data_IF_793439435489
#
_entry.id   IF_793439435489
#
_cell.length_a   1.000
_cell.length_b   1.000
_cell.length_c   1.000
_cell.angle_alpha   90.00
_cell.angle_beta   90.00
_cell.angle_gamma   90.00
#
_symmetry.space_group_name_H-M   'P 1'
#
loop_
_entity.id
_entity.type
_entity.pdbx_description
1 polymer ?
#
# COMPACT_ATOMS: atom_id res chain seq x y z
N UNK A 1 8.83 14.29 13.43
CA UNK A 1 9.53 15.40 12.29
C UNK A 1 9.08 14.73 11.02
N UNK A 2 7.81 15.41 10.75
CA UNK A 2 7.67 15.47 9.08
C UNK A 2 8.51 15.78 8.02
N UNK A 3 9.11 14.77 7.54
CA UNK A 3 9.92 14.88 6.96
C UNK A 3 9.28 15.82 5.48
N UNK A 4 9.50 17.43 6.04
CA UNK A 4 8.99 18.12 5.50
C UNK A 4 9.47 17.90 3.61
N UNK A 5 8.57 18.24 2.58
CA UNK A 5 8.57 18.45 1.15
C UNK A 5 9.68 19.49 1.24
N UNK A 6 10.53 19.05 -0.05
CA UNK A 6 11.74 20.00 -0.40
C UNK A 6 11.23 21.17 -0.34
N UNK A 7 11.85 22.39 -0.87
CA UNK A 7 11.48 23.81 -0.65
C UNK A 7 10.50 24.17 -1.84
N UNK A 8 10.57 23.37 -3.05
CA UNK A 8 10.09 23.62 -4.44
C UNK A 8 8.55 23.19 -3.92
N UNK A 9 8.41 21.98 -3.34
CA UNK A 9 7.51 21.06 -2.89
C UNK A 9 6.69 22.30 -1.98
N UNK A 10 6.81 22.58 -1.22
CA UNK A 10 5.92 23.76 -0.27
C UNK A 10 5.43 24.58 -0.98
N UNK A 11 6.06 25.57 -1.89
CA UNK A 11 5.83 26.70 -2.40
C UNK A 11 3.97 26.22 -3.55
N UNK A 12 4.18 25.37 -4.12
CA UNK A 12 3.27 24.33 -4.74
C UNK A 12 2.09 23.90 -3.97
N UNK A 13 2.74 23.51 -2.76
CA UNK A 13 1.07 22.75 -1.54
C UNK A 13 0.87 23.93 -1.25
N UNK A 14 1.79 25.61 -1.07
CA UNK A 14 1.19 26.39 -0.06
C UNK A 14 -0.09 27.03 -1.45
N UNK A 15 0.73 27.25 -2.61
CA UNK A 15 -0.40 27.86 -3.36
C UNK A 15 -1.74 27.07 -3.87
N UNK A 16 -1.38 25.81 -3.34
CA UNK A 16 -3.04 25.19 -3.70
C UNK A 16 -4.04 25.27 -2.96
N UNK A 17 -3.38 25.08 -1.36
CA UNK A 17 -3.80 25.34 -0.29
C UNK A 17 -4.62 27.24 -0.17
N UNK A 18 -3.17 28.29 -0.74
CA UNK A 18 -4.44 28.98 -0.60
C UNK A 18 -5.46 29.24 -1.61
N UNK A 19 -5.42 28.85 -2.66
CA UNK A 19 -7.03 28.74 -3.55
C UNK A 19 -8.04 27.87 -3.29
N UNK A 20 -8.25 27.38 -1.61
CA UNK A 20 -9.13 27.14 -1.09
C UNK A 20 -9.16 27.56 0.19
N UNK A 21 -10.51 26.90 0.96
CA UNK A 21 -11.18 27.78 1.70
C UNK A 21 -10.20 26.68 3.33
N UNK A 22 -9.29 26.17 3.05
CA UNK A 22 -8.36 25.35 4.04
C UNK A 22 -7.46 26.40 5.06
N UNK A 23 -7.37 26.07 6.31
CA UNK A 23 -6.35 26.67 7.03
C UNK A 23 -5.48 25.55 7.86
N UNK A 24 -4.37 25.98 7.20
CA UNK A 24 -2.83 25.35 7.31
C UNK A 24 -1.90 25.76 8.57
N UNK A 25 -2.09 24.40 9.71
CA UNK A 25 -1.62 24.79 11.21
C UNK A 25 -0.31 24.47 10.95
N UNK A 26 0.67 25.08 10.90
CA UNK A 26 2.20 23.69 11.01
C UNK A 26 2.33 24.13 12.84
N UNK A 27 2.15 23.08 12.95
CA UNK A 27 2.10 22.16 14.45
C UNK A 27 2.44 21.34 14.87
N UNK A 28 3.27 20.92 15.66
CA UNK A 28 3.47 19.82 16.66
C UNK A 28 2.59 19.19 17.27
N UNK A 29 1.28 18.46 16.93
CA UNK A 29 0.01 18.28 18.06
C UNK A 29 0.72 17.78 19.20
N UNK A 30 1.61 16.91 19.13
CA UNK A 30 2.19 16.03 20.47
C UNK A 30 1.95 17.04 21.76
N UNK A 31 2.32 18.23 21.13
CA UNK A 31 2.58 19.39 22.18
C UNK A 31 1.10 19.88 22.68
N UNK A 32 1.22 19.93 24.12
CA UNK A 32 -0.27 19.71 24.51
C UNK A 32 -0.84 21.49 24.71
N UNK A 33 -0.08 22.57 24.39
CA UNK A 33 -0.36 23.62 23.78
C UNK A 33 -0.74 24.00 22.48
N UNK A 34 -0.27 22.92 21.26
CA UNK A 34 -0.31 22.88 19.90
C UNK A 34 -1.83 22.28 19.79
N UNK A 35 -2.18 21.54 20.43
CA UNK A 35 -4.03 20.40 21.05
C UNK A 35 -4.80 20.87 20.80
N UNK A 36 -4.61 22.39 22.41
CA UNK A 36 -5.66 22.90 22.58
C UNK A 36 -6.06 23.97 21.59
N UNK A 37 -5.26 24.23 20.92
CA UNK A 37 -5.39 25.58 19.89
C UNK A 37 -6.09 25.03 18.61
N UNK A 38 -6.20 23.43 18.48
CA UNK A 38 -7.21 22.69 17.59
C UNK A 38 -8.40 23.25 17.67
N UNK A 39 -8.95 23.24 18.93
CA UNK A 39 -9.94 23.68 19.79
C UNK A 39 -11.60 22.80 19.06
N UNK A 40 -10.97 21.73 18.92
CA UNK A 40 -12.05 20.14 18.90
C UNK A 40 -13.62 20.96 19.11
N UNK A 41 -13.91 21.71 20.14
CA UNK A 41 -15.12 22.00 20.55
C UNK A 41 -15.97 22.33 19.39
N UNK A 42 -15.05 23.64 18.56
CA UNK A 42 -15.95 24.34 17.49
C UNK A 42 -15.78 22.93 16.14
N UNK A 43 -14.51 22.36 15.63
CA UNK A 43 -14.80 21.18 15.04
C UNK A 43 -16.17 20.40 15.16
N UNK A 44 -15.97 19.39 16.14
CA UNK A 44 -16.77 18.67 16.41
C UNK A 44 -18.25 19.17 16.46
N UNK A 45 -18.88 20.24 16.63
CA UNK A 45 -20.16 20.95 16.66
C UNK A 45 -20.54 21.32 15.56
N UNK A 46 -20.47 20.20 14.54
CA UNK A 46 -20.64 20.94 12.87
C UNK A 46 -20.93 19.35 12.46
N UNK A 47 -21.98 19.59 11.49
CA UNK A 47 -22.99 18.20 11.42
C UNK A 47 -22.06 16.94 11.10
N UNK A 48 -20.92 17.05 10.30
CA UNK A 48 -20.03 15.76 9.99
C UNK A 48 -18.55 15.81 10.07
N UNK A 49 -18.18 15.43 11.36
CA UNK A 49 -16.69 15.36 10.96
C UNK A 49 -15.61 14.74 10.34
N UNK A 50 -14.92 14.55 9.77
CA UNK A 50 -13.64 13.53 9.06
C UNK A 50 -12.36 13.85 9.73
N UNK A 51 -11.64 13.60 10.33
CA UNK A 51 -10.34 13.33 10.54
C UNK A 51 -9.07 12.51 10.34
N UNK A 52 -8.08 13.10 9.41
CA UNK A 52 -7.11 11.61 9.16
C UNK A 52 -6.38 12.06 9.72
N UNK A 53 -5.70 11.09 10.22
CA UNK A 53 -4.21 10.81 10.76
C UNK A 53 -3.31 10.12 10.07
N UNK A 54 -2.26 10.58 9.12
CA UNK A 54 -1.84 10.14 7.90
C UNK A 54 -0.08 10.32 7.86
N UNK A 55 0.10 9.90 9.66
CA UNK A 55 1.95 10.32 9.64
C UNK A 55 2.60 8.96 9.14
N UNK A 56 3.71 8.98 8.67
CA UNK A 56 4.16 7.75 8.27
C UNK A 56 4.40 6.82 10.06
N UNK A 57 3.81 7.71 10.49
CA UNK A 57 4.43 7.13 12.32
C UNK A 57 2.84 6.31 12.69
N UNK A 58 2.67 5.39 12.74
CA UNK A 58 1.74 5.05 13.29
C UNK A 58 1.63 4.52 14.58
N UNK A 59 2.21 4.68 15.64
CA UNK A 59 2.08 5.20 17.04
C UNK A 59 1.39 6.24 17.61
N UNK A 60 1.99 7.17 16.56
CA UNK A 60 1.41 8.83 16.46
C UNK A 60 0.29 9.33 16.06
N UNK A 61 -0.14 8.44 15.01
CA UNK A 61 -1.19 8.74 14.36
C UNK A 61 -2.33 8.16 15.34
N UNK A 62 -2.05 6.65 15.69
CA UNK A 62 -3.05 6.35 17.58
C UNK A 62 -3.06 6.86 18.47
N UNK A 63 -2.06 7.57 18.80
CA UNK A 63 -1.88 8.42 20.02
C UNK A 63 -2.41 9.52 19.80
N UNK A 64 -2.18 9.71 18.91
CA UNK A 64 -3.11 11.77 18.03
C UNK A 64 -5.24 10.97 18.34
N UNK A 65 -5.14 9.64 17.77
CA UNK A 65 -6.68 9.36 17.30
C UNK A 65 -7.31 9.17 18.99
N UNK A 66 -6.61 8.70 19.59
CA UNK A 66 -7.12 8.41 20.96
C UNK A 66 -6.85 9.98 21.96
N UNK A 67 -6.06 10.39 21.56
CA UNK A 67 -5.84 12.31 22.46
C UNK A 67 -7.25 12.73 22.18
N UNK A 68 -7.61 12.94 20.57
CA UNK A 68 -9.35 13.09 20.16
C UNK A 68 -10.35 12.99 21.11
N UNK A 69 -10.07 11.90 21.26
CA UNK A 69 -11.33 11.03 22.02
C UNK A 69 -11.41 11.02 23.32
N UNK A 70 -10.03 11.13 23.95
CA UNK A 70 -9.76 11.35 25.13
C UNK A 70 -10.62 12.88 25.64
N UNK A 71 -10.21 13.86 24.76
CA UNK A 71 -10.49 15.77 24.63
C UNK A 71 -11.93 15.85 24.47
N UNK A 72 -12.83 14.87 23.36
CA UNK A 72 -14.00 15.27 23.30
C UNK A 72 -14.53 14.57 24.99
N UNK A 73 -14.28 13.32 25.50
CA UNK A 73 -14.73 13.09 27.08
C UNK A 73 -14.77 13.70 27.50
N UNK A 74 -13.23 15.08 27.51
CA UNK A 74 -12.86 15.59 28.99
C UNK A 74 -14.17 16.86 28.84
N UNK A 75 -14.33 17.44 27.59
CA UNK A 75 -15.26 18.59 27.39
C UNK A 75 -16.58 18.23 26.98
N UNK A 76 -16.90 16.66 27.40
CA UNK A 76 -17.75 15.89 27.56
C UNK A 76 -18.93 16.53 26.20
N UNK A 77 -18.41 16.67 25.11
CA UNK A 77 -18.95 16.85 23.66
C UNK A 77 -19.91 15.72 22.93
N UNK A 78 -20.83 16.00 22.54
CA UNK A 78 -21.69 15.12 21.94
C UNK A 78 -21.59 15.26 20.41
N UNK A 79 -20.84 14.56 19.77
CA UNK A 79 -20.79 14.60 18.55
C UNK A 79 -22.06 14.36 17.78
N UNK A 80 -22.34 14.95 16.46
CA UNK A 80 -23.90 14.49 15.70
C UNK A 80 -22.63 13.30 14.98
N UNK A 81 -21.75 13.66 14.15
CA UNK A 81 -20.74 12.24 13.88
C UNK A 81 -19.67 12.61 13.21
N UNK A 82 -18.48 12.07 13.91
CA UNK A 82 -17.00 12.30 13.81
C UNK A 82 -16.63 10.66 13.30
N UNK A 83 -16.07 10.90 12.35
CA UNK A 83 -15.21 9.58 11.80
C UNK A 83 -13.43 10.02 11.81
N UNK A 84 -12.89 9.16 12.37
CA UNK A 84 -11.52 9.22 12.61
C UNK A 84 -11.20 7.95 11.66
N UNK A 85 -10.16 8.72 10.91
CA UNK A 85 -9.15 7.55 9.92
C UNK A 85 -7.81 7.59 10.33
N UNK A 86 -7.84 6.87 10.60
CA UNK A 86 -5.69 6.30 11.38
C UNK A 86 -5.12 5.18 10.44
N UNK A 87 -3.98 5.99 9.57
CA UNK A 87 -3.22 4.85 9.25
C UNK A 87 -2.52 4.18 10.32
N UNK A 88 -2.33 2.66 10.31
CA UNK A 88 -2.17 1.87 10.95
C UNK A 88 -2.49 0.63 10.75
N UNK A 89 -1.25 -0.65 10.80
CA UNK A 89 -1.14 -2.02 10.47
C UNK A 89 -1.75 -3.06 11.16
N UNK A 90 -2.08 -2.19 12.20
CA UNK A 90 -2.81 -3.29 13.40
C UNK A 90 -4.22 -3.52 13.62
N UNK A 91 -5.21 -4.85 12.96
CA UNK A 91 -6.02 -4.41 13.65
C UNK A 91 -6.66 -4.68 14.66
N UNK A 92 -6.28 -5.04 15.96
CA UNK A 92 -6.12 -5.49 17.38
C UNK A 92 -6.51 -3.88 18.22
N UNK A 93 -5.80 -2.61 17.33
CA UNK A 93 -6.11 -1.49 17.39
C UNK A 93 -7.65 -1.29 17.78
N UNK A 94 -8.39 -2.72 16.97
CA UNK A 94 -10.35 -2.15 16.94
C UNK A 94 -10.57 -1.95 18.39
N UNK A 95 -10.61 -2.67 18.70
CA UNK A 95 -11.05 -3.55 20.60
C UNK A 95 -10.03 -1.91 21.17
N UNK A 96 -9.50 -1.80 21.21
CA UNK A 96 -8.69 -0.70 22.10
C UNK A 96 -9.58 0.82 21.79
N UNK A 97 -9.53 0.98 20.54
CA UNK A 97 -10.77 2.31 20.11
C UNK A 97 -12.42 1.97 20.86
N UNK A 98 -12.38 1.21 20.69
CA UNK A 98 -14.20 0.41 21.14
C UNK A 98 -13.99 0.63 22.10
N UNK A 99 -12.94 0.35 23.54
CA UNK A 99 -13.18 0.52 24.86
C UNK A 99 -13.40 1.96 25.28
N UNK A 100 -12.34 2.99 24.38
CA UNK A 100 -12.29 4.21 24.72
C UNK A 100 -13.02 4.86 24.13
N UNK A 101 -13.88 4.51 22.83
CA UNK A 101 -14.98 5.87 22.44
C UNK A 101 -16.34 5.31 23.42
N UNK A 102 -16.39 3.82 23.60
CA UNK A 102 -17.62 3.56 24.55
C UNK A 102 -18.98 4.49 23.75
N UNK A 103 -20.27 5.08 24.84
CA UNK A 103 -21.29 5.36 23.67
C UNK A 103 -21.15 6.60 23.35
N UNK A 104 -20.37 6.98 22.53
CA UNK A 104 -19.90 8.62 22.17
C UNK A 104 -20.60 8.27 20.29
N UNK A 105 -20.77 8.74 20.09
CA UNK A 105 -21.17 8.82 18.39
C UNK A 105 -19.77 8.83 17.37
N UNK A 106 -18.85 8.49 17.58
CA UNK A 106 -17.45 8.46 17.27
C UNK A 106 -17.51 6.83 16.31
N UNK A 107 -16.95 6.74 15.02
CA UNK A 107 -16.60 5.83 14.28
C UNK A 107 -15.00 6.10 14.27
N UNK A 108 -14.38 4.78 14.11
CA UNK A 108 -13.21 4.85 13.70
C UNK A 108 -12.74 3.76 12.46
N UNK A 109 -12.02 4.15 12.32
CA UNK A 109 -11.49 3.54 10.63
C UNK A 109 -9.99 3.08 10.36
N UNK A 110 -9.51 2.25 10.39
CA UNK A 110 -8.04 2.13 10.27
C UNK A 110 -8.17 1.44 9.31
N UNK A 111 -6.94 2.04 8.42
CA UNK A 111 -6.25 1.69 6.98
C UNK A 111 -4.82 1.95 7.24
N UNK A 112 -4.22 0.84 6.36
CA UNK A 112 -2.83 1.45 6.06
C UNK A 112 -2.47 1.43 4.65
N UNK A 113 -1.32 2.02 4.32
CA UNK A 113 -0.70 2.35 3.36
C UNK A 113 -0.15 1.41 2.37
N UNK A 114 0.19 -0.05 2.86
CA UNK A 114 0.41 -1.49 1.82
C UNK A 114 -1.10 -1.98 1.53
N UNK A 115 -2.45 -1.87 2.19
CA UNK A 115 -3.58 -2.22 1.49
C UNK A 115 -4.24 -0.86 0.58
N UNK A 116 -3.89 0.23 0.47
CA UNK A 116 -3.93 1.07 -0.33
C UNK A 116 -3.52 1.30 -1.60
N UNK A 117 -2.13 0.76 -1.39
CA UNK A 117 -1.01 0.63 -2.41
C UNK A 117 -1.17 -0.76 -3.60
N UNK A 118 -2.06 -1.94 -2.58
CA UNK A 118 -2.46 -3.12 -3.55
C UNK A 118 -3.64 -3.09 -4.16
N UNK A 119 -4.48 -1.97 -3.74
CA UNK A 119 -5.85 -2.41 -4.36
C UNK A 119 -5.77 -1.28 -5.55
N UNK A 120 -4.33 0.17 -5.58
CA UNK A 120 -4.19 0.21 -6.95
C UNK A 120 -3.87 -0.11 -7.20
N UNK A 121 -2.67 -1.68 -7.33
CA UNK A 121 -1.82 -2.11 -8.18
C UNK A 121 -2.72 -3.07 -8.77
N UNK A 122 -4.18 -3.58 -7.92
CA UNK A 122 -4.51 -4.54 -8.53
C UNK A 122 -5.91 -3.74 -10.00
N UNK A 123 -6.15 -2.55 -9.50
CA UNK A 123 -6.88 -1.49 -10.03
C UNK A 123 -6.23 -1.52 -11.59
N UNK A 124 -4.87 -0.67 -11.54
CA UNK A 124 -3.87 -0.58 -12.44
C UNK A 124 -3.69 -1.95 -13.05
N UNK A 125 -3.44 -2.76 -12.57
CA UNK A 125 -2.76 -4.34 -12.88
C UNK A 125 -3.16 -5.41 -12.62
N UNK A 126 -4.84 -5.37 -13.20
CA UNK A 126 -5.50 -6.60 -12.80
C UNK A 126 -4.73 -8.10 -13.04
N UNK A 127 -5.07 -9.44 -12.73
CA UNK A 127 -4.60 -10.32 -13.30
C UNK A 127 -4.91 -11.24 -14.80
N UNK A 128 -6.48 -10.42 -14.88
CA UNK A 128 -7.57 -10.95 -15.80
C UNK A 128 -6.61 -10.44 -17.18
N UNK A 129 -5.98 -8.88 -17.04
CA UNK A 129 -5.28 -8.25 -18.39
C UNK A 129 -3.84 -9.24 -18.56
N UNK A 130 -3.65 -10.20 -18.01
CA UNK A 130 -2.22 -10.91 -18.43
C UNK A 130 -2.33 -12.33 -18.90
N UNK A 131 -3.79 -12.77 -18.94
CA UNK A 131 -4.08 -13.76 -19.52
C UNK A 131 -5.05 -13.85 -20.64
N UNK A 132 -4.82 -14.90 -21.54
CA UNK A 132 -5.44 -15.05 -22.51
C UNK A 132 -6.60 -15.74 -22.23
N UNK A 133 -8.07 -14.88 -22.37
CA UNK A 133 -9.53 -15.38 -22.46
C UNK A 133 -9.77 -16.37 -23.88
N UNK A 134 -10.66 -17.74 -23.37
CA UNK A 134 -11.62 -18.33 -24.42
C UNK A 134 -12.93 -17.45 -24.02
N UNK A 135 -13.52 -16.14 -24.42
CA UNK A 135 -14.77 -15.48 -23.86
C UNK A 135 -15.49 -16.10 -24.42
N UNK A 136 -15.73 -16.82 -24.82
CA UNK A 136 -17.13 -17.81 -25.19
C UNK A 136 -17.66 -18.55 -24.11
N UNK A 137 -16.28 -19.12 -23.48
CA UNK A 137 -16.63 -19.88 -22.43
C UNK A 137 -16.12 -19.53 -21.18
N UNK A 138 -15.64 -18.03 -20.80
CA UNK A 138 -15.18 -17.93 -19.73
C UNK A 138 -13.76 -18.44 -19.35
N UNK A 139 -13.20 -18.73 -19.78
CA UNK A 139 -11.80 -19.39 -19.51
C UNK A 139 -10.23 -19.22 -19.57
N UNK A 140 -9.73 -19.07 -19.36
CA UNK A 140 -8.71 -18.57 -19.05
C UNK A 140 -7.55 -19.93 -19.84
N UNK A 141 -6.74 -19.53 -21.01
CA UNK A 141 -5.93 -20.09 -21.92
C UNK A 141 -4.58 -20.66 -21.27
N UNK A 142 -4.35 -20.17 -20.22
CA UNK A 142 -3.00 -20.01 -19.37
C UNK A 142 -3.20 -19.60 -17.50
N UNK A 143 -2.07 -20.47 -17.18
CA UNK A 143 -1.96 -19.77 -15.76
C UNK A 143 -1.31 -18.68 -15.44
N UNK A 144 -1.87 -17.81 -14.30
CA UNK A 144 -1.21 -16.68 -13.76
C UNK A 144 -0.15 -17.71 -13.24
N UNK A 145 1.00 -16.62 -13.10
CA UNK A 145 2.52 -17.08 -12.39
C UNK A 145 2.68 -15.57 -12.05
N UNK A 146 3.26 -15.49 -11.17
CA UNK A 146 3.82 -13.92 -10.74
C UNK A 146 4.86 -14.22 -9.76
N UNK A 147 6.24 -13.14 -9.86
CA UNK A 147 7.37 -13.50 -8.34
C UNK A 147 6.90 -12.38 -7.59
N UNK A 148 7.34 -12.07 -6.39
CA UNK A 148 7.16 -11.62 -5.85
C UNK A 148 8.40 -10.96 -4.75
N UNK A 149 9.43 -10.27 -4.80
CA UNK A 149 10.87 -9.30 -4.44
C UNK A 149 10.60 -8.66 -3.03
N UNK A 150 10.53 -9.34 -1.88
CA UNK A 150 10.40 -8.68 -1.05
C UNK A 150 9.15 -8.81 -0.16
N UNK A 151 9.17 -9.48 0.87
CA UNK A 151 7.70 -10.25 1.80
C UNK A 151 7.60 -9.17 2.65
N UNK A 152 7.63 -8.09 2.84
CA UNK A 152 7.25 -7.39 4.23
C UNK A 152 5.48 -6.87 3.96
N UNK A 153 5.24 -5.64 4.62
CA UNK A 153 4.09 -5.58 4.30
C UNK A 153 3.12 -5.07 2.91
N UNK A 154 4.16 -4.57 2.04
CA UNK A 154 3.42 -4.31 1.00
C UNK A 154 3.23 -5.38 -0.04
N UNK A 155 4.60 -5.99 -0.02
CA UNK A 155 4.74 -7.67 -0.45
C UNK A 155 3.54 -8.77 -0.41
N UNK A 156 3.22 -8.85 0.98
CA UNK A 156 2.24 -9.56 1.77
C UNK A 156 0.79 -9.37 1.65
N UNK A 157 0.40 -8.32 1.56
CA UNK A 157 -0.98 -7.39 0.81
C UNK A 157 -0.79 -7.87 -0.74
N UNK A 158 -0.08 -7.24 -1.60
CA UNK A 158 -0.38 -7.54 -2.77
C UNK A 158 -0.06 -8.85 -3.21
N UNK A 159 0.25 -9.72 -2.45
CA UNK A 159 0.29 -11.06 -2.66
C UNK A 159 -1.28 -11.85 -2.09
N UNK A 160 -1.61 -11.58 -1.32
CA UNK A 160 -3.32 -11.42 -0.67
C UNK A 160 -4.19 -10.96 -2.30
N UNK A 161 -3.95 -9.38 -2.37
CA UNK A 161 -4.99 -8.84 -3.64
C UNK A 161 -4.89 -9.56 -4.87
N UNK A 162 -3.79 -10.11 -5.31
CA UNK A 162 -3.31 -10.67 -6.44
C UNK A 162 -4.11 -12.28 -6.28
N UNK A 163 -3.78 -13.09 -5.77
CA UNK A 163 -4.95 -14.37 -4.90
C UNK A 163 -6.12 -13.89 -5.02
N UNK A 164 -6.89 -13.29 -4.94
CA UNK A 164 -8.40 -12.77 -5.02
C UNK A 164 -9.04 -12.50 -6.09
N UNK A 165 -8.15 -11.96 -7.06
CA UNK A 165 -8.15 -11.18 -8.16
C UNK A 165 -7.55 -11.94 -9.52
N UNK A 166 -7.28 -13.33 -8.71
CA UNK A 166 -6.25 -14.02 -9.80
C UNK A 166 -6.71 -15.50 -10.52
N UNK A 167 -8.34 -15.44 -9.83
CA UNK A 167 -8.71 -16.68 -9.56
C UNK A 167 -9.45 -16.89 -10.94
N UNK A 168 -8.93 -17.75 -11.50
CA UNK A 168 -9.90 -18.03 -13.05
C UNK A 168 -10.13 -19.57 -13.39
N UNK A 169 -11.60 -20.05 -13.54
CA UNK A 169 -11.47 -20.85 -14.59
C UNK A 169 -10.75 -21.31 -15.89
N UNK A 170 -10.32 -22.57 -15.65
CA UNK A 170 -8.95 -22.85 -16.81
C UNK A 170 -7.40 -22.47 -15.81
N UNK A 171 -7.13 -21.74 -14.74
CA UNK A 171 -6.18 -20.89 -14.99
C UNK A 171 -5.67 -21.91 -13.20
N UNK A 172 -4.23 -21.98 -13.30
CA UNK A 172 -3.67 -22.21 -11.67
C UNK A 172 -3.21 -20.87 -11.73
N UNK A 173 -3.32 -20.61 -10.19
CA UNK A 173 -2.22 -19.42 -9.72
C UNK A 173 -1.19 -19.76 -9.33
N UNK A 174 -0.30 -19.19 -9.61
CA UNK A 174 1.34 -19.64 -8.75
C UNK A 174 1.84 -17.99 -8.38
N UNK A 175 2.45 -18.37 -7.38
CA UNK A 175 3.33 -17.03 -7.06
C UNK A 175 4.80 -17.83 -6.04
N UNK A 176 5.89 -17.39 -6.39
CA UNK A 176 6.73 -17.78 -6.22
C UNK A 176 7.57 -16.29 -5.20
N UNK A 177 7.80 -16.43 -4.14
CA UNK A 177 7.99 -14.99 -2.97
C UNK A 177 9.48 -15.04 -2.66
N UNK A 178 10.00 -14.24 -2.72
CA UNK A 178 11.68 -14.18 -2.41
C UNK A 178 11.96 -12.91 -1.16
N UNK A 179 12.36 -13.68 -0.16
CA UNK A 179 12.84 -12.64 0.30
C UNK A 179 14.61 -12.99 1.24
N UNK A 180 14.75 -12.30 2.05
CA UNK A 180 16.14 -12.44 2.42
C UNK A 180 16.12 -13.06 3.92
N UNK A 181 14.88 -12.69 4.47
CA UNK A 181 14.05 -13.64 5.78
C UNK A 181 12.96 -14.24 5.87
N UNK A 182 13.04 -15.21 4.73
CA UNK A 182 12.14 -15.62 4.83
C UNK A 182 11.43 -16.91 5.34
N UNK A 183 12.39 -17.28 6.12
CA UNK A 183 12.42 -18.70 6.83
C UNK A 183 11.20 -18.14 8.16
N UNK A 184 11.78 -16.86 8.21
CA UNK A 184 10.97 -15.82 9.41
C UNK A 184 9.71 -15.79 9.09
N UNK A 185 9.34 -15.31 8.19
CA UNK A 185 8.03 -14.87 7.35
C UNK A 185 7.19 -15.95 6.83
N UNK A 186 7.70 -16.73 6.27
CA UNK A 186 6.53 -17.59 5.49
C UNK A 186 5.74 -18.06 6.73
N UNK A 187 5.96 -18.86 7.25
CA UNK A 187 6.03 -19.25 8.84
C UNK A 187 4.50 -18.67 9.38
N UNK A 188 4.85 -17.50 9.75
CA UNK A 188 4.16 -16.48 10.68
C UNK A 188 2.64 -15.85 9.49
N UNK A 189 2.69 -15.79 8.26
CA UNK A 189 2.32 -15.45 7.10
C UNK A 189 1.06 -16.82 7.11
N UNK A 190 1.57 -17.62 6.79
CA UNK A 190 0.40 -18.77 6.83
C UNK A 190 -0.02 -19.73 8.06
N UNK A 191 0.31 -19.29 8.93
CA UNK A 191 -0.17 -19.28 10.74
C UNK A 191 -1.62 -18.34 10.20
N UNK A 192 -1.43 -16.62 10.03
CA UNK A 192 -2.49 -15.82 10.11
C UNK A 192 -3.79 -16.63 8.85
N UNK A 193 -3.07 -16.81 7.88
CA UNK A 193 -3.63 -16.98 6.65
C UNK A 193 -4.05 -18.33 6.31
N UNK A 194 -4.15 -19.57 7.55
CA UNK A 194 -4.18 -21.06 6.32
C UNK A 194 -5.04 -21.61 5.38
N UNK A 195 -5.77 -20.37 4.86
CA UNK A 195 -6.32 -20.95 3.46
C UNK A 195 -5.95 -20.58 2.76
N UNK A 196 -4.27 -19.90 2.63
CA UNK A 196 -3.56 -19.79 0.86
C UNK A 196 -2.81 -21.01 1.41
N UNK A 197 -2.44 -22.39 1.59
CA UNK A 197 -2.14 -23.09 1.82
C UNK A 197 -2.91 -24.15 0.60
N UNK A 198 -3.83 -24.14 0.03
CA UNK A 198 -4.58 -24.39 -1.37
C UNK A 198 -3.87 -23.61 -2.38
N UNK A 199 -2.99 -22.46 -2.56
CA UNK A 199 -2.35 -22.36 -3.39
C UNK A 199 -1.05 -22.81 -4.00
N UNK A 200 -0.76 -22.65 -4.84
CA UNK A 200 0.74 -23.09 -5.15
C UNK A 200 1.85 -21.84 -4.95
N UNK A 201 1.91 -21.90 -3.68
CA UNK A 201 3.10 -20.75 -3.40
C UNK A 201 4.24 -21.52 -3.22
N UNK A 202 5.06 -20.92 -3.21
CA UNK A 202 6.75 -21.17 -3.56
C UNK A 202 7.81 -19.75 -2.75
N UNK A 203 8.09 -20.35 -1.63
CA UNK A 203 9.12 -19.26 -0.61
C UNK A 203 10.45 -19.75 -0.47
N UNK A 204 11.36 -18.88 -1.08
CA UNK A 204 12.59 -18.52 -1.45
C UNK A 204 13.19 -17.83 -0.29
N UNK A 205 14.17 -18.18 0.64
CA UNK A 205 15.33 -17.18 0.85
C UNK A 205 16.49 -17.03 0.37
N UNK A 206 16.56 -15.76 -0.21
CA UNK A 206 17.98 -15.19 -0.92
C UNK A 206 17.76 -13.43 -0.80
N UNK A 207 19.28 -13.14 -1.02
CA UNK A 207 19.33 -12.05 -0.74
C UNK A 207 19.09 -11.54 -2.68
N UNK A 208 19.01 -9.96 -2.86
CA UNK A 208 18.77 -9.59 -4.08
C UNK A 208 19.97 -9.59 -4.33
N UNK A 209 20.06 -9.26 -5.91
CA UNK A 209 21.27 -9.48 -6.79
C UNK A 209 22.24 -10.33 -6.44
N UNK A 210 22.01 -11.49 -5.55
CA UNK A 210 23.01 -12.74 -5.32
C UNK A 210 23.09 -13.49 -6.58
N UNK A 211 23.85 -14.42 -6.35
CA UNK A 211 23.90 -15.38 -8.01
C UNK A 211 22.52 -16.17 -7.65
N UNK A 212 22.68 -17.16 -6.51
CA UNK A 212 21.37 -17.96 -5.73
C UNK A 212 19.56 -17.48 -6.88
N UNK A 213 20.21 -16.19 -6.26
CA UNK A 213 18.50 -14.91 -6.93
C UNK A 213 18.45 -14.61 -8.13
N UNK A 214 19.36 -14.79 -9.19
CA UNK A 214 19.43 -14.65 -10.47
C UNK A 214 19.40 -16.07 -11.30
N UNK A 215 19.43 -17.14 -10.77
CA UNK A 215 19.33 -18.74 -11.06
C UNK A 215 18.02 -19.06 -11.07
N UNK A 216 17.59 -18.78 -9.21
CA UNK A 216 16.56 -18.67 -9.17
C UNK A 216 15.36 -17.95 -9.85
N UNK A 217 15.21 -16.88 -10.62
CA UNK A 217 14.53 -15.98 -11.18
C UNK A 217 14.76 -16.99 -12.72
N UNK A 218 16.24 -17.00 -13.22
CA UNK A 218 16.37 -17.64 -14.49
C UNK A 218 14.92 -18.93 -14.74
N UNK A 219 15.21 -19.95 -13.80
CA UNK A 219 14.49 -20.62 -13.85
C UNK A 219 12.61 -20.41 -13.55
N UNK A 220 12.41 -19.51 -13.33
CA UNK A 220 10.76 -19.14 -13.05
C UNK A 220 10.22 -18.25 -14.23
N UNK A 221 11.47 -17.88 -15.42
CA UNK A 221 10.62 -16.46 -16.42
C UNK A 221 9.22 -17.07 -17.25
N UNK A 222 9.85 -18.46 -17.65
CA UNK A 222 9.08 -19.39 -18.27
C UNK A 222 7.52 -19.18 -17.97
N UNK A 223 6.81 -18.41 -18.69
CA UNK A 223 5.18 -18.11 -18.32
C UNK A 223 4.98 -17.07 -16.64
N UNK A 224 6.07 -16.69 -16.63
CA UNK A 224 6.22 -15.67 -15.86
C UNK A 224 5.29 -14.29 -16.22
N UNK A 225 4.76 -13.60 -15.24
CA UNK A 225 3.59 -12.26 -16.22
C UNK A 225 3.60 -11.21 -15.35
N UNK A 226 3.94 -11.30 -13.90
CA UNK A 226 4.35 -10.41 -13.01
C UNK A 226 5.55 -10.79 -12.07
N UNK A 227 6.27 -9.98 -12.02
CA UNK A 227 7.42 -9.17 -11.15
C UNK A 227 7.01 -7.69 -10.54
N UNK A 228 6.81 -8.35 -9.10
CA UNK A 228 6.35 -7.70 -8.16
C UNK A 228 7.80 -7.06 -7.04
N UNK A 229 7.94 -5.53 -6.73
CA UNK A 229 9.45 -5.34 -6.51
C UNK A 229 8.81 -4.42 -5.03
N UNK A 230 8.84 -4.69 -3.49
CA UNK A 230 8.81 -4.56 -2.59
C UNK A 230 9.09 -4.65 -1.39
N UNK A 231 10.57 -4.13 -1.58
CA UNK A 231 11.73 -3.46 -0.76
C UNK A 231 11.77 -2.99 0.09
N UNK A 232 11.04 -2.23 0.43
CA UNK A 232 10.42 -0.70 1.57
C UNK A 232 10.98 0.59 1.46
N UNK A 233 12.03 0.37 0.10
CA UNK A 233 13.01 1.55 -0.06
C UNK A 233 12.80 2.01 -1.86
N UNK A 234 12.62 2.91 -1.90
CA UNK A 234 12.25 3.86 -3.68
C UNK A 234 13.39 3.69 -4.21
N UNK A 235 14.41 3.89 -3.54
CA UNK A 235 15.38 3.81 -4.21
C UNK A 235 16.33 1.99 -4.91
N UNK A 236 16.18 0.96 -3.79
CA UNK A 236 15.94 -0.09 -3.58
C UNK A 236 14.95 -0.48 -4.86
N UNK A 237 14.22 -0.20 -4.97
CA UNK A 237 13.20 -0.92 -5.90
C UNK A 237 13.34 -0.58 -7.06
N UNK A 238 13.54 1.06 -7.32
CA UNK A 238 13.69 1.13 -9.04
C UNK A 238 14.73 0.46 -9.38
N UNK A 239 16.14 0.61 -8.39
CA UNK A 239 17.59 0.04 -8.96
C UNK A 239 17.32 -1.71 -9.51
N UNK A 240 16.90 -2.39 -8.52
CA UNK A 240 15.83 -3.46 -8.52
C UNK A 240 15.29 -4.02 -9.93
N UNK A 241 14.53 -2.79 -9.78
CA UNK A 241 13.44 -3.05 -10.92
C UNK A 241 13.83 -2.71 -12.11
N UNK A 242 15.16 -1.74 -12.36
CA UNK A 242 15.70 -1.73 -13.84
C UNK A 242 16.84 -2.73 -14.07
N UNK A 243 17.34 -3.60 -13.18
CA UNK A 243 18.56 -4.51 -13.06
C UNK A 243 17.77 -6.12 -13.83
N UNK A 244 16.36 -6.11 -13.41
CA UNK A 244 15.18 -6.96 -13.78
C UNK A 244 15.45 -6.97 -15.49
N UNK A 245 14.69 -5.46 -15.70
CA UNK A 245 14.42 -5.34 -16.93
C UNK A 245 15.56 -6.05 -17.57
N UNK A 246 16.86 -5.33 -17.30
CA UNK A 246 17.99 -6.12 -18.27
C UNK A 246 18.27 -7.14 -18.15
N UNK A 247 17.93 -7.73 -17.10
CA UNK A 247 17.99 -9.58 -16.95
C UNK A 247 17.43 -9.92 -17.77
N UNK A 248 15.76 -9.75 -17.72
CA UNK A 248 14.62 -10.42 -18.92
C UNK A 248 14.96 -10.14 -19.55
N UNK A 249 15.52 -8.87 -20.36
CA UNK A 249 16.09 -8.96 -21.78
C UNK A 249 16.82 -9.69 -22.40
N UNK A 250 18.02 -10.10 -21.77
CA UNK A 250 18.73 -11.16 -22.19
C UNK A 250 18.81 -12.89 -22.15
N UNK A 251 17.57 -12.84 -21.06
CA UNK A 251 17.26 -14.07 -21.02
C UNK A 251 16.36 -15.02 -21.54
N UNK A 252 15.09 -13.80 -22.10
CA UNK A 252 13.78 -14.41 -22.45
C UNK A 252 13.47 -13.26 -23.78
N UNK A 253 12.77 -13.68 -24.72
CA UNK A 253 12.70 -12.66 -26.04
C UNK A 253 10.56 -12.31 -25.18
N UNK A 254 10.25 -13.02 -24.22
CA UNK A 254 9.38 -12.53 -23.36
C UNK A 254 8.37 -11.02 -23.23
N UNK A 255 8.66 -10.07 -24.11
CA UNK A 255 8.30 -8.61 -23.79
C UNK A 255 6.61 -8.30 -22.87
N UNK A 256 5.89 -9.59 -22.53
CA UNK A 256 4.72 -9.76 -21.85
C UNK A 256 4.65 -9.37 -19.98
N UNK A 257 5.98 -9.74 -19.72
CA UNK A 257 6.52 -9.63 -18.38
C UNK A 257 6.62 -8.36 -17.85
N UNK A 258 5.61 -7.94 -16.73
CA UNK A 258 5.58 -6.40 -16.53
C UNK A 258 6.21 -6.46 -14.71
N UNK A 259 6.85 -5.72 -14.65
CA UNK A 259 7.47 -5.08 -13.62
C UNK A 259 6.97 -4.08 -12.70
N UNK A 260 6.20 -4.28 -11.55
CA UNK A 260 5.60 -3.73 -11.05
C UNK A 260 6.42 -3.11 -9.17
N UNK A 261 6.39 -2.42 -9.66
CA UNK A 261 7.14 -1.48 -8.57
C UNK A 261 6.51 -0.65 -7.50
N UNK A 262 6.89 -1.00 -6.13
CA UNK A 262 5.98 -0.17 -5.19
C UNK A 262 7.32 0.85 -4.53
N UNK A 263 6.77 2.37 -5.05
CA UNK A 263 7.13 3.67 -4.92
C UNK A 263 6.42 4.55 -4.33
N UNK A 264 7.06 5.22 -3.17
CA UNK A 264 6.06 5.88 -2.05
C UNK A 264 6.36 7.55 -3.15
N UNK A 265 6.90 7.84 -3.79
CA UNK A 265 6.91 9.13 -4.63
C UNK A 265 7.48 9.16 -5.85
N UNK A 266 6.40 9.02 -7.14
CA UNK A 266 6.78 8.56 -8.34
C UNK A 266 7.51 10.15 -9.05
N UNK A 267 7.51 11.25 -8.68
CA UNK A 267 8.02 12.43 -8.98
C UNK A 267 9.35 12.10 -8.96
N UNK A 268 10.20 11.87 -7.61
CA UNK A 268 11.35 11.73 -7.90
C UNK A 268 11.88 10.67 -9.33
N UNK A 269 11.33 9.63 -9.65
CA UNK A 269 11.67 8.64 -10.84
C UNK A 269 10.91 8.83 -11.71
N UNK A 270 10.36 10.43 -11.93
CA UNK A 270 9.70 10.57 -13.71
C UNK A 270 10.91 10.06 -14.24
N UNK A 271 12.32 10.33 -14.37
CA UNK A 271 12.70 9.47 -16.17
C UNK A 271 12.76 8.12 -15.96
N UNK A 272 11.68 7.80 -15.12
CA UNK A 272 11.57 5.69 -15.41
C UNK A 272 10.39 6.16 -16.58
N UNK A 273 9.21 7.02 -16.40
CA UNK A 273 8.12 7.37 -16.69
C UNK A 273 8.47 8.18 -18.41
N UNK A 274 9.62 8.54 -18.45
CA UNK A 274 9.89 8.87 -19.30
C UNK A 274 11.04 8.17 -20.44
N UNK A 275 11.55 7.39 -19.86
CA UNK A 275 12.17 6.24 -21.02
C UNK A 275 11.30 5.35 -20.78
N UNK A 276 9.81 5.57 -21.59
CA UNK A 276 9.03 3.99 -21.78
C UNK A 276 9.45 3.36 -23.01
N UNK A 277 10.39 3.87 -23.94
CA UNK A 277 11.13 3.08 -24.93
C UNK A 277 11.77 1.87 -24.28
N UNK A 278 12.50 2.65 -23.22
CA UNK A 278 13.74 1.47 -22.52
C UNK A 278 13.74 0.70 -21.61
N UNK A 279 11.80 1.47 -20.87
CA UNK A 279 11.64 0.44 -19.55
C UNK A 279 10.01 0.18 -19.71
N UNK A 280 9.68 -0.04 -20.83
CA UNK A 280 8.07 0.20 -21.01
C UNK A 280 7.84 -1.42 -20.24
N UNK A 281 8.58 -2.23 -19.98
CA UNK A 281 7.76 -3.30 -18.50
C UNK A 281 7.57 -2.64 -17.11
N UNK A 282 8.38 -1.56 -16.99
CA UNK A 282 8.41 -1.05 -15.42
C UNK A 282 7.29 -0.16 -15.50
N UNK A 283 6.92 -0.77 -14.45
CA UNK A 283 5.18 0.20 -13.95
C UNK A 283 5.68 0.80 -12.48
N UNK A 284 5.19 1.79 -12.17
CA UNK A 284 4.97 2.14 -10.79
C UNK A 284 3.57 2.57 -10.27
N UNK A 285 3.64 2.24 -8.92
CA UNK A 285 2.50 2.28 -8.21
C UNK A 285 2.85 2.28 -6.63
N UNK A 286 1.82 2.62 -5.88
CA UNK A 286 1.44 3.25 -4.59
C UNK A 286 2.42 4.49 -3.98
N UNK A 287 1.98 5.23 -4.87
CA UNK A 287 2.57 6.85 -4.67
C UNK A 287 1.65 7.47 -3.59
N UNK A 288 2.06 7.89 -2.49
CA UNK A 288 1.18 8.79 -1.02
C UNK A 288 0.49 9.60 -2.09
N UNK A 289 0.70 10.52 -3.82
CA UNK A 289 -0.57 10.86 -4.11
C UNK A 289 -1.29 10.40 -4.70
N UNK A 290 -0.97 9.14 -4.94
CA UNK A 290 -2.39 8.36 -5.70
C UNK A 290 -3.27 7.85 -4.70
N UNK A 291 -2.62 7.04 -3.63
CA UNK A 291 -3.71 6.32 -2.54
C UNK A 291 -4.32 7.13 -1.42
N UNK A 292 -3.21 8.04 -1.09
CA UNK A 292 -3.98 9.12 0.14
C UNK A 292 -4.79 10.14 -0.63
N UNK A 293 -5.84 9.31 -1.10
CA UNK A 293 -7.11 10.29 -1.24
C UNK A 293 -8.27 10.06 -0.64
N UNK A 294 -9.26 11.25 -0.55
CA UNK A 294 -10.26 11.15 0.39
C UNK A 294 -10.93 9.96 0.06
N UNK A 295 -11.42 9.53 -1.21
CA UNK A 295 -12.74 8.59 -1.99
C UNK A 295 -11.85 7.14 -1.24
N UNK A 296 -10.59 6.83 -1.79
CA UNK A 296 -9.72 5.44 -1.60
C UNK A 296 -9.77 5.38 0.06
N UNK A 297 -9.47 6.36 0.77
CA UNK A 297 -9.29 5.91 2.01
C UNK A 297 -10.82 5.65 2.46
N UNK A 298 -11.91 6.70 2.69
CA UNK A 298 -12.97 6.36 2.94
C UNK A 298 -14.07 4.99 2.33
N UNK A 299 -13.11 4.21 1.25
CA UNK A 299 -13.60 3.28 0.64
C UNK A 299 -13.09 1.93 1.27
N UNK A 300 -11.83 1.57 1.02
CA UNK A 300 -10.98 1.23 1.79
C UNK A 300 -11.28 0.39 3.44
N UNK A 301 -11.99 1.85 4.04
CA UNK A 301 -11.93 1.61 5.56
C UNK A 301 -13.66 0.80 5.66
N UNK A 302 -14.11 0.89 4.44
CA UNK A 302 -15.57 0.64 5.13
C UNK A 302 -15.77 -0.82 4.74
N UNK A 303 -15.17 -1.79 4.15
CA UNK A 303 -14.39 -3.08 4.27
C UNK A 303 -14.20 -3.75 6.00
#
# INVERSE_FOLDING_TARGET
NLSLPRLRDKESLFEKISKTEAVFLKKDFSEEVAFDELKISKLVDKSVCRMFFLSENEDYNIHMSLKVIGEIRRLQLLPKELRLYVNADSEELIDLFAEKIGPLNVEVHIFNRSKLAAQELITNYPPVNALKLETSKAVALSDFSMLIIGFGNMGSEALKAMIEQGQFVGSTFRATIIDKEMKCKAGLFEHYYPGLKNYQLEYHEAEVNSSEFFNLLKDKLAGLKYILVALGEDELNIKTAVELSHFISRETDNDQIKILTDVYNTRDYSYIQQAKECFKEICLYGSNDNIYTEDIIINESRE
#
